data_IF_958068184849
#
_entry.id   IF_958068184849
#
_cell.length_a   1.000
_cell.length_b   1.000
_cell.length_c   1.000
_cell.angle_alpha   90.00
_cell.angle_beta   90.00
_cell.angle_gamma   90.00
#
_symmetry.space_group_name_H-M   'P 1'
#
loop_
_entity.id
_entity.type
_entity.pdbx_description
1 polymer ?
#
# COMPACT_ATOMS: atom_id res chain seq x y z
N UNK A 1 -14.08 -32.03 12.96
CA UNK A 1 -12.55 -32.04 12.74
C UNK A 1 -12.35 -31.22 14.11
N UNK A 2 -12.07 -31.22 15.45
CA UNK A 2 -11.67 -30.66 16.31
C UNK A 2 -10.65 -29.98 16.39
N UNK A 3 -10.70 -29.12 15.75
CA UNK A 3 -9.78 -27.37 15.54
C UNK A 3 -9.76 -27.14 17.06
N UNK A 4 -10.75 -27.36 17.87
CA UNK A 4 -10.82 -26.47 19.34
C UNK A 4 -9.95 -26.92 19.78
N UNK A 5 -8.88 -27.96 19.92
CA UNK A 5 -7.90 -27.87 21.27
C UNK A 5 -6.44 -27.38 20.67
N UNK A 6 -6.00 -27.52 19.55
CA UNK A 6 -4.69 -26.71 18.51
C UNK A 6 -5.26 -25.10 18.85
N UNK A 7 -6.58 -24.75 18.56
CA UNK A 7 -6.87 -23.31 18.66
C UNK A 7 -6.80 -22.93 20.17
N UNK A 8 -7.24 -23.85 21.12
CA UNK A 8 -6.70 -23.35 22.85
C UNK A 8 -5.62 -23.19 23.09
N UNK A 9 -4.92 -24.36 22.90
CA UNK A 9 -3.28 -24.35 23.17
C UNK A 9 -2.98 -22.94 22.43
N UNK A 10 -2.66 -22.48 21.51
CA UNK A 10 -2.60 -21.32 20.63
C UNK A 10 -2.79 -20.12 21.25
N UNK A 11 -4.51 -20.01 21.49
CA UNK A 11 -5.02 -18.99 22.42
C UNK A 11 -4.76 -18.50 24.21
N UNK A 12 -3.73 -19.78 24.65
CA UNK A 12 -2.92 -19.38 26.25
C UNK A 12 -1.68 -18.69 25.86
N UNK A 13 -0.96 -18.86 24.42
CA UNK A 13 -0.06 -18.36 24.28
C UNK A 13 0.19 -17.29 23.20
N UNK A 14 -1.19 -16.73 22.51
CA UNK A 14 -1.41 -15.48 21.72
C UNK A 14 -2.80 -15.55 21.90
N UNK A 15 -3.06 -13.76 21.88
CA UNK A 15 -4.40 -13.01 22.07
C UNK A 15 -4.63 -12.60 20.30
N UNK A 16 -3.47 -12.87 19.65
CA UNK A 16 -3.69 -12.19 18.25
C UNK A 16 -3.67 -13.53 17.38
N UNK A 17 -4.57 -13.37 16.40
CA UNK A 17 -4.92 -14.91 15.62
C UNK A 17 -4.19 -14.76 14.04
N UNK A 18 -4.07 -16.31 13.38
CA UNK A 18 -3.42 -16.47 12.29
C UNK A 18 -4.47 -16.41 11.38
N UNK A 19 -3.86 -15.51 10.23
CA UNK A 19 -4.90 -14.92 8.99
C UNK A 19 -4.91 -15.76 8.20
N UNK A 20 -5.91 -16.03 7.59
CA UNK A 20 -6.20 -16.73 6.20
C UNK A 20 -6.05 -16.12 4.96
N UNK A 21 -5.42 -16.33 3.95
CA UNK A 21 -5.24 -15.89 2.96
C UNK A 21 -6.68 -15.40 2.48
N UNK A 22 -6.91 -14.01 2.24
CA UNK A 22 -7.97 -13.63 1.47
C UNK A 22 -7.72 -13.38 -0.36
N UNK A 23 -8.23 -14.55 -1.01
CA UNK A 23 -8.65 -13.98 -2.05
C UNK A 23 -8.59 -12.95 -2.97
N UNK A 24 -9.33 -11.84 -2.64
CA UNK A 24 -9.72 -10.72 -3.27
C UNK A 24 -8.80 -9.09 -2.44
N UNK A 25 -7.66 -9.23 -2.05
CA UNK A 25 -7.06 -8.61 -0.85
C UNK A 25 -5.60 -9.28 -1.91
N UNK A 26 -4.91 -7.63 -2.38
CA UNK A 26 -3.27 -7.69 -2.98
C UNK A 26 -2.17 -8.17 -1.46
N UNK A 27 -1.72 -8.34 -1.81
CA UNK A 27 -0.70 -8.96 -0.61
C UNK A 27 -0.91 -9.66 0.30
N UNK A 28 -1.48 -10.55 -0.32
CA UNK A 28 -2.38 -11.07 1.43
C UNK A 28 -1.27 -12.16 1.88
N UNK A 29 -0.67 -12.95 1.42
CA UNK A 29 0.43 -14.04 1.50
C UNK A 29 1.68 -13.06 2.66
N UNK A 30 1.73 -11.36 2.18
CA UNK A 30 2.65 -10.97 2.79
C UNK A 30 2.17 -10.47 3.80
N UNK A 31 1.19 -9.88 3.77
CA UNK A 31 0.04 -9.66 5.49
C UNK A 31 0.33 -11.05 6.12
N UNK A 32 0.08 -12.20 5.93
CA UNK A 32 0.04 -13.15 6.70
C UNK A 32 1.36 -13.41 7.11
N UNK A 33 2.32 -13.57 6.08
CA UNK A 33 3.76 -13.76 6.92
C UNK A 33 4.25 -12.78 7.82
N UNK A 34 3.82 -11.21 7.85
CA UNK A 34 3.75 -10.13 8.50
C UNK A 34 3.55 -10.79 9.92
N UNK A 35 1.86 -11.35 10.15
CA UNK A 35 1.48 -11.93 10.95
C UNK A 35 1.92 -13.23 11.71
N UNK A 36 2.23 -13.86 11.16
CA UNK A 36 3.14 -15.14 11.00
C UNK A 36 4.10 -14.86 12.36
N UNK A 37 5.06 -13.34 11.79
CA UNK A 37 6.00 -13.16 12.06
C UNK A 37 5.59 -12.55 14.01
N UNK A 38 4.71 -11.98 13.83
CA UNK A 38 3.92 -11.39 15.54
C UNK A 38 3.72 -12.44 16.19
N UNK A 39 3.48 -13.56 15.82
CA UNK A 39 3.05 -14.62 16.72
C UNK A 39 3.54 -15.81 16.88
N UNK A 40 5.08 -15.47 15.96
CA UNK A 40 5.78 -16.38 16.08
C UNK A 40 6.25 -17.61 17.69
N UNK A 41 6.41 -16.21 18.42
CA UNK A 41 7.12 -16.62 19.65
C UNK A 41 6.04 -17.68 20.43
N UNK A 42 5.12 -17.31 20.33
CA UNK A 42 3.37 -17.73 21.08
C UNK A 42 3.56 -19.32 20.14
N UNK A 43 3.71 -19.45 18.87
CA UNK A 43 3.49 -20.58 17.88
C UNK A 43 4.91 -21.61 18.79
N UNK A 44 6.23 -21.20 18.54
CA UNK A 44 7.27 -21.96 19.29
C UNK A 44 7.10 -22.07 20.82
N UNK A 45 6.20 -21.24 21.75
CA UNK A 45 6.15 -21.79 23.09
C UNK A 45 5.06 -23.09 23.25
N UNK A 46 3.72 -22.76 22.10
CA UNK A 46 2.95 -23.97 22.18
C UNK A 46 3.67 -25.08 21.63
N UNK A 47 4.82 -25.10 20.71
CA UNK A 47 5.57 -26.68 20.11
C UNK A 47 5.99 -27.22 21.26
N UNK A 48 6.67 -26.31 22.18
CA UNK A 48 7.57 -27.07 23.15
C UNK A 48 7.04 -27.51 24.31
N UNK A 49 5.42 -26.96 24.21
CA UNK A 49 4.74 -26.93 25.46
C UNK A 49 4.32 -28.68 25.68
N UNK A 50 4.53 -29.18 27.22
CA UNK A 50 4.36 -30.86 27.56
C UNK A 50 2.66 -31.09 26.89
N UNK A 51 2.13 -30.10 26.33
CA UNK A 51 0.39 -30.55 26.12
C UNK A 51 0.20 -30.36 24.43
N UNK A 52 1.92 -30.12 23.64
CA UNK A 52 1.42 -30.25 22.56
C UNK A 52 2.15 -31.64 21.91
N UNK A 53 3.51 -32.33 23.52
CA UNK A 53 3.51 -33.37 22.92
C UNK A 53 2.96 -34.75 23.40
N UNK A 54 1.69 -34.69 24.44
CA UNK A 54 0.43 -35.18 24.63
C UNK A 54 -0.11 -35.45 23.51
N UNK A 55 -0.33 -34.20 22.41
CA UNK A 55 -0.83 -34.16 20.82
C UNK A 55 -1.22 -35.60 20.44
N UNK A 56 -1.57 -36.61 20.46
CA UNK A 56 -2.16 -37.67 18.91
C UNK A 56 -3.25 -37.38 18.78
N UNK A 57 -4.21 -36.69 18.78
CA UNK A 57 -5.67 -36.76 18.12
C UNK A 57 -5.63 -36.97 16.00
N UNK A 58 -4.64 -36.21 15.76
CA UNK A 58 -4.53 -36.00 13.81
C UNK A 58 -3.72 -36.79 13.61
N UNK A 59 -2.56 -36.30 13.33
CA UNK A 59 -1.23 -36.65 12.66
C UNK A 59 0.29 -36.29 13.55
N UNK A 60 0.56 -37.51 13.67
CA UNK A 60 1.74 -36.89 14.67
C UNK A 60 3.09 -36.95 13.44
N UNK A 61 2.90 -36.99 12.77
CA UNK A 61 4.06 -36.93 11.29
C UNK A 61 4.16 -35.32 11.64
N UNK A 62 2.76 -34.72 10.70
CA UNK A 62 2.37 -33.33 10.12
C UNK A 62 2.55 -32.50 11.68
N UNK A 63 2.39 -32.85 12.77
CA UNK A 63 3.26 -32.61 14.25
C UNK A 63 4.57 -32.20 14.30
N UNK A 64 5.25 -33.31 14.51
CA UNK A 64 6.35 -33.30 13.83
C UNK A 64 7.22 -32.60 13.35
N UNK A 65 6.22 -32.19 12.04
CA UNK A 65 7.13 -31.64 10.90
C UNK A 65 6.90 -30.18 11.24
N UNK A 66 5.76 -29.56 11.60
CA UNK A 66 5.31 -28.26 12.40
C UNK A 66 6.05 -27.79 13.34
N UNK A 67 6.48 -28.31 13.94
CA UNK A 67 7.53 -28.34 15.09
C UNK A 67 9.21 -28.07 14.77
N UNK A 68 8.95 -28.87 14.25
CA UNK A 68 10.82 -28.74 13.39
C UNK A 68 10.66 -27.74 12.40
N UNK A 69 9.64 -27.31 11.42
CA UNK A 69 10.12 -26.13 10.78
C UNK A 69 9.59 -24.55 11.74
N UNK A 70 9.35 -24.62 12.77
CA UNK A 70 9.02 -23.57 14.01
C UNK A 70 10.14 -23.26 14.70
N UNK A 71 11.38 -24.74 14.63
CA UNK A 71 11.80 -24.18 15.68
C UNK A 71 13.39 -24.00 14.72
N UNK A 72 13.08 -23.78 13.20
CA UNK A 72 14.32 -24.04 12.31
C UNK A 72 14.76 -22.30 11.81
N UNK A 73 15.74 -21.86 13.07
CA UNK A 73 15.86 -20.46 12.75
C UNK A 73 16.17 -19.90 11.13
N UNK A 74 16.73 -21.12 10.31
CA UNK A 74 17.28 -20.68 8.58
C UNK A 74 15.72 -20.18 8.21
N UNK A 75 14.73 -21.08 7.92
CA UNK A 75 13.30 -20.80 7.94
C UNK A 75 13.06 -19.50 8.17
N UNK A 76 13.12 -19.29 9.60
CA UNK A 76 12.92 -17.79 10.01
C UNK A 76 13.62 -16.80 9.18
N UNK A 77 14.72 -16.76 8.94
CA UNK A 77 15.31 -15.76 8.25
C UNK A 77 14.89 -15.91 6.72
N UNK A 78 14.67 -16.93 6.14
CA UNK A 78 13.67 -16.79 5.48
C UNK A 78 13.01 -16.22 5.11
N UNK A 79 11.93 -15.81 6.47
CA UNK A 79 10.83 -15.34 6.23
C UNK A 79 11.23 -13.96 6.28
N UNK A 80 12.38 -13.43 6.80
CA UNK A 80 12.78 -11.83 7.48
C UNK A 80 13.27 -11.30 5.90
N UNK A 81 13.89 -12.45 5.28
CA UNK A 81 14.61 -12.01 3.83
C UNK A 81 13.41 -11.87 2.70
N UNK A 82 12.26 -12.40 2.62
CA UNK A 82 11.02 -12.60 1.98
C UNK A 82 10.46 -11.22 2.35
N UNK A 83 10.41 -11.03 3.85
CA UNK A 83 9.10 -9.65 4.01
C UNK A 83 9.79 -8.46 3.53
N UNK A 84 11.36 -8.32 3.42
CA UNK A 84 12.58 -6.95 3.74
C UNK A 84 12.36 -6.87 2.18
N UNK A 85 12.46 -7.93 0.93
CA UNK A 85 12.82 -7.34 -0.38
C UNK A 85 11.33 -7.08 -0.70
N UNK A 86 10.03 -7.53 -0.28
CA UNK A 86 8.89 -7.40 -0.81
C UNK A 86 8.23 -5.72 0.21
N UNK A 87 8.54 -5.76 0.97
CA UNK A 87 8.47 -4.50 1.80
C UNK A 87 8.44 -2.90 0.71
N UNK A 88 9.34 -2.90 0.16
CA UNK A 88 9.38 -1.61 -0.58
C UNK A 88 7.86 -1.73 -1.78
N UNK A 89 7.66 -2.66 -2.13
CA UNK A 89 6.50 -2.78 -2.92
C UNK A 89 5.41 -2.82 -2.57
N UNK A 90 5.22 -3.61 -1.56
CA UNK A 90 3.90 -3.71 -0.42
C UNK A 90 3.40 -2.41 -0.05
N UNK A 91 4.82 -1.35 0.86
CA UNK A 91 4.65 -0.04 0.79
C UNK A 91 3.86 0.64 -0.23
N UNK A 92 4.54 0.97 -1.98
CA UNK A 92 4.27 2.04 -2.54
C UNK A 92 3.01 0.91 -2.83
N UNK A 93 2.18 -0.06 -3.26
CA UNK A 93 0.75 -0.45 -3.35
C UNK A 93 -0.18 -0.04 -2.32
N UNK A 94 0.29 0.03 -0.92
CA UNK A 94 -0.20 0.58 -0.10
C UNK A 94 -1.08 2.65 -0.49
N UNK A 95 0.43 2.96 -0.35
CA UNK A 95 0.52 4.54 -0.89
C UNK A 95 -0.16 4.87 -2.22
N UNK A 96 -0.13 3.76 -3.28
CA UNK A 96 -1.23 3.77 -4.46
C UNK A 96 -2.77 3.93 -4.41
N UNK A 97 -3.17 3.00 -3.41
CA UNK A 97 -4.00 2.72 -2.50
C UNK A 97 -4.79 3.37 -1.71
N UNK A 98 -4.19 4.59 -1.89
CA UNK A 98 -5.24 6.32 -1.01
C UNK A 98 -5.90 6.61 -1.65
N UNK A 99 -7.23 7.60 -1.26
CA UNK A 99 -7.66 8.21 -1.83
C UNK A 99 -7.06 9.79 -2.12
N UNK A 100 -5.25 9.72 -2.06
CA UNK A 100 -4.65 10.94 -1.65
C UNK A 100 -4.24 11.24 -3.06
N UNK A 101 -4.45 12.18 -3.57
CA UNK A 101 -3.55 12.60 -5.18
C UNK A 101 -1.70 12.28 -5.23
N UNK A 102 -1.88 11.11 -6.04
CA UNK A 102 -0.53 10.45 -5.89
C UNK A 102 0.40 10.16 -7.53
N UNK A 103 -0.44 10.51 -8.63
CA UNK A 103 -0.84 9.86 -10.00
C UNK A 103 0.81 10.41 -10.69
N UNK A 104 1.34 11.99 -9.90
CA UNK A 104 2.67 12.17 -10.24
C UNK A 104 4.00 11.47 -9.55
N UNK A 105 3.65 10.53 -8.94
CA UNK A 105 4.43 10.19 -7.81
C UNK A 105 4.97 8.48 -8.38
N UNK A 106 3.81 8.17 -9.00
CA UNK A 106 4.12 6.47 -9.04
C UNK A 106 5.04 6.16 -10.24
N UNK A 107 5.72 7.25 -10.63
CA UNK A 107 7.28 7.17 -11.75
C UNK A 107 8.40 7.25 -10.58
N UNK A 108 8.26 8.45 -9.96
CA UNK A 108 9.42 8.14 -8.76
C UNK A 108 9.27 7.25 -7.79
N UNK A 109 8.12 6.73 -7.14
CA UNK A 109 8.16 5.28 -6.63
C UNK A 109 8.29 4.19 -7.00
N UNK A 110 8.30 4.15 -8.16
CA UNK A 110 8.63 3.21 -9.33
C UNK A 110 10.34 2.71 -8.99
N UNK A 111 11.12 3.59 -9.50
CA UNK A 111 12.48 3.60 -8.94
C UNK A 111 12.77 3.00 -7.77
N UNK A 112 12.50 4.41 -7.04
CA UNK A 112 13.11 3.93 -5.67
C UNK A 112 12.58 2.26 -5.08
N UNK A 113 11.23 1.78 -5.73
CA UNK A 113 11.20 0.23 -5.36
C UNK A 113 12.02 -0.61 -5.65
N UNK A 114 12.44 -0.07 -7.26
CA UNK A 114 13.68 -1.26 -7.84
C UNK A 114 14.88 -0.96 -7.18
N UNK A 115 15.18 0.30 -6.91
CA UNK A 115 16.65 0.52 -5.87
C UNK A 115 16.33 -0.16 -4.35
N UNK A 116 15.15 0.38 -3.88
CA UNK A 116 15.25 -0.23 -2.11
C UNK A 116 15.28 -2.39 -2.24
N UNK A 117 14.40 -2.78 -3.07
CA UNK A 117 14.90 -4.24 -3.38
C UNK A 117 16.22 -4.30 -3.81
N UNK A 118 16.63 -4.09 -5.07
CA UNK A 118 17.61 -4.31 -5.46
C UNK A 118 18.37 -3.86 -3.98
N UNK A 119 19.07 -3.40 -3.08
CA UNK A 119 19.85 -2.84 -2.14
C UNK A 119 19.65 -4.55 -0.55
N UNK A 120 18.10 -4.81 -0.77
CA UNK A 120 17.97 -5.72 0.25
C UNK A 120 18.47 -7.11 -0.56
N UNK A 121 18.36 -7.31 -1.76
CA UNK A 121 18.85 -8.67 -1.85
C UNK A 121 20.45 -8.90 -2.34
N UNK A 122 20.87 -7.73 -2.50
CA UNK A 122 22.49 -7.79 -3.25
C UNK A 122 22.87 -8.13 -1.24
N UNK A 123 22.33 -6.88 -0.63
CA UNK A 123 22.80 -7.39 0.95
C UNK A 123 22.67 -8.92 1.18
N UNK A 124 21.81 -9.55 1.47
CA UNK A 124 21.71 -10.83 1.05
C UNK A 124 22.39 -11.71 0.58
N UNK A 125 22.80 -11.43 -0.36
CA UNK A 125 23.94 -12.29 -1.89
C UNK A 125 25.69 -11.54 -1.17
N UNK A 126 25.48 -10.91 0.09
CA UNK A 126 27.30 -10.31 0.21
C UNK A 126 27.86 -9.92 -1.31
N UNK A 127 26.86 -8.89 -1.70
CA UNK A 127 27.42 -8.87 -3.57
C UNK A 127 26.93 -6.99 -3.05
N UNK A 128 28.39 -6.77 -4.14
CA UNK A 128 27.93 -4.95 -4.03
C UNK A 128 27.40 -4.49 -5.27
N UNK A 129 26.42 -3.31 -5.26
CA UNK A 129 25.53 -2.91 -6.34
C UNK A 129 26.36 -2.92 -7.78
N UNK A 130 27.14 -2.82 -8.04
CA UNK A 130 27.81 -3.06 -9.69
C UNK A 130 27.38 -4.43 -10.16
N UNK A 131 27.50 -5.27 -9.34
CA UNK A 131 27.61 -6.70 -9.42
C UNK A 131 25.84 -7.24 -9.86
N UNK A 132 26.75 -8.33 -11.02
CA UNK A 132 25.13 -9.15 -11.61
C UNK A 132 24.46 -10.41 -10.13
N UNK A 133 23.22 -10.11 -10.19
CA UNK A 133 22.47 -11.01 -9.67
C UNK A 133 21.46 -11.66 -9.98
N UNK A 134 21.29 -13.12 -10.50
CA UNK A 134 20.45 -14.05 -11.11
C UNK A 134 19.18 -13.95 -10.71
N UNK A 135 19.19 -13.73 -8.92
CA UNK A 135 17.97 -13.11 -8.60
C UNK A 135 17.29 -11.92 -8.57
N UNK A 136 17.61 -11.15 -9.07
CA UNK A 136 17.32 -9.83 -8.68
C UNK A 136 17.02 -9.43 -9.98
N UNK A 137 18.08 -10.09 -11.05
CA UNK A 137 17.44 -10.16 -12.52
C UNK A 137 15.99 -10.61 -13.18
N UNK A 138 15.68 -11.60 -12.25
CA UNK A 138 14.36 -12.33 -12.12
C UNK A 138 13.45 -11.43 -11.63
N UNK A 139 13.49 -10.63 -10.41
CA UNK A 139 12.88 -10.03 -9.78
C UNK A 139 12.36 -8.46 -10.75
N UNK A 140 13.66 -7.85 -10.91
CA UNK A 140 13.23 -6.81 -11.86
C UNK A 140 12.96 -6.95 -13.16
N UNK A 141 12.81 -8.16 -13.54
CA UNK A 141 12.30 -8.67 -14.71
C UNK A 141 10.54 -8.55 -14.54
N UNK A 142 10.20 -9.67 -13.60
CA UNK A 142 8.84 -9.44 -13.07
C UNK A 142 8.30 -7.85 -12.43
N UNK A 143 9.28 -6.68 -11.69
CA UNK A 143 8.94 -5.67 -12.28
C UNK A 143 8.52 -4.78 -13.03
N UNK A 144 9.53 -4.93 -14.04
CA UNK A 144 9.07 -3.87 -15.29
C UNK A 144 8.13 -4.91 -16.38
N UNK A 145 7.65 -5.92 -16.12
CA UNK A 145 6.49 -6.32 -16.58
C UNK A 145 5.41 -5.80 -16.28
N UNK A 146 5.37 -5.78 -14.77
CA UNK A 146 4.21 -5.15 -14.14
C UNK A 146 3.98 -3.74 -14.21
N UNK A 147 5.03 -2.70 -14.33
CA UNK A 147 5.27 -1.71 -15.01
C UNK A 147 4.58 -0.79 -16.47
N UNK A 148 5.18 -2.23 -17.37
CA UNK A 148 4.60 -1.85 -18.96
C UNK A 148 3.16 -2.08 -18.66
N UNK A 149 2.66 -2.75 -17.65
CA UNK A 149 1.07 -3.20 -17.98
C UNK A 149 0.65 -1.84 -17.28
N UNK A 150 1.48 -1.20 -16.79
CA UNK A 150 0.30 -0.38 -15.23
C UNK A 150 0.79 1.30 -15.77
N UNK A 151 1.85 1.57 -16.47
CA UNK A 151 2.16 2.59 -17.32
C UNK A 151 1.39 3.05 -18.31
N UNK A 152 0.43 4.19 -18.35
CA UNK A 152 -0.48 4.56 -18.39
C UNK A 152 0.28 6.06 -19.44
N UNK A 153 -0.26 6.58 -20.16
CA UNK A 153 -0.30 8.04 -20.50
C UNK A 153 -0.42 9.40 -19.50
N UNK A 154 -1.17 9.17 -18.95
CA UNK A 154 -1.95 9.92 -17.77
C UNK A 154 -0.57 9.64 -16.35
N UNK A 155 -0.17 8.22 -16.52
CA UNK A 155 0.88 8.73 -15.43
C UNK A 155 1.78 9.65 -15.91
N UNK A 156 2.22 9.15 -17.35
CA UNK A 156 3.25 9.87 -17.77
C UNK A 156 3.25 11.32 -17.60
N UNK A 157 1.84 11.93 -18.04
CA UNK A 157 1.42 13.48 -18.44
C UNK A 157 1.81 14.23 -16.71
N UNK A 158 1.09 13.34 -15.45
CA UNK A 158 0.83 13.92 -14.23
C UNK A 158 2.50 13.94 -13.53
N UNK A 159 3.29 12.92 -14.21
CA UNK A 159 4.78 13.23 -13.51
C UNK A 159 5.08 14.29 -14.36
N UNK A 160 4.91 14.38 -15.68
CA UNK A 160 5.35 15.55 -16.58
C UNK A 160 4.79 16.73 -16.33
N UNK A 161 4.38 17.08 -15.34
CA UNK A 161 3.32 18.02 -15.13
C UNK A 161 4.06 18.10 -13.68
N UNK A 162 4.90 17.85 -12.82
CA UNK A 162 5.07 17.82 -11.96
C UNK A 162 6.72 18.82 -12.07
N UNK A 163 6.58 20.55 -11.10
CA UNK A 163 7.50 21.14 -11.30
C UNK A 163 8.55 20.97 -10.67
N UNK A 164 8.95 20.32 -9.60
CA UNK A 164 10.24 19.77 -9.20
C UNK A 164 11.10 18.99 -10.06
N UNK A 165 10.75 18.53 -11.30
CA UNK A 165 11.18 17.89 -12.51
C UNK A 165 11.98 18.84 -13.59
N UNK A 166 11.38 20.10 -13.47
CA UNK A 166 11.90 21.33 -14.64
C UNK A 166 12.89 21.47 -14.15
N UNK A 167 13.79 21.80 -14.95
CA UNK A 167 15.08 22.34 -15.37
C UNK A 167 14.87 23.89 -15.65
N UNK A 168 16.25 24.32 -15.05
CA UNK A 168 16.02 25.46 -15.47
C UNK A 168 15.90 26.36 -16.66
N UNK A 169 16.92 25.62 -17.66
CA UNK A 169 16.70 26.61 -19.05
C UNK A 169 15.03 25.89 -19.80
N UNK A 170 14.07 24.85 -18.97
CA UNK A 170 12.55 24.42 -19.58
C UNK A 170 12.17 25.98 -19.02
N UNK A 171 12.28 26.25 -18.04
CA UNK A 171 11.55 27.28 -17.10
C UNK A 171 11.74 28.32 -18.16
N UNK A 172 12.83 28.62 -18.55
CA UNK A 172 12.98 29.79 -19.39
C UNK A 172 13.44 29.86 -20.54
N UNK A 173 12.70 28.85 -20.85
CA UNK A 173 12.77 28.49 -23.02
C UNK A 173 11.72 29.70 -23.13
N UNK A 174 10.63 29.73 -22.66
CA UNK A 174 9.53 30.66 -22.98
C UNK A 174 9.60 31.37 -22.42
N UNK A 175 9.41 33.00 -23.58
CA UNK A 175 9.89 34.47 -23.15
C UNK A 175 8.39 34.50 -22.66
N UNK A 176 7.88 34.92 -21.69
CA UNK A 176 6.43 35.32 -21.02
C UNK A 176 5.45 34.32 -20.35
N UNK A 177 6.03 33.68 -19.86
CA UNK A 177 5.93 32.44 -18.92
C UNK A 177 6.40 33.25 -17.50
N UNK A 178 5.46 33.02 -16.23
CA UNK A 178 6.23 33.18 -15.10
C UNK A 178 6.90 32.48 -14.53
N UNK A 179 7.03 31.26 -15.21
CA UNK A 179 7.31 29.85 -14.92
C UNK A 179 9.20 30.50 -14.47
N UNK A 180 10.03 31.28 -15.06
CA UNK A 180 11.24 31.84 -15.26
C UNK A 180 11.31 32.64 -14.06
N UNK A 181 10.60 33.08 -13.65
CA UNK A 181 11.30 34.08 -12.16
C UNK A 181 11.67 33.30 -10.54
N UNK A 182 11.90 34.10 -9.58
CA UNK A 182 13.36 33.33 -8.79
C UNK A 182 12.19 32.58 -7.95
N UNK A 183 10.99 33.51 -7.85
CA UNK A 183 10.07 32.59 -6.83
C UNK A 183 9.38 31.28 -7.15
N UNK A 184 8.90 31.42 -8.69
CA UNK A 184 8.74 29.99 -9.23
C UNK A 184 9.73 28.94 -8.56
N UNK A 185 11.17 29.34 -9.39
CA UNK A 185 12.23 28.56 -8.99
C UNK A 185 12.59 28.04 -8.10
N UNK A 186 12.36 28.30 -6.58
CA UNK A 186 12.32 28.62 -5.22
C UNK A 186 11.31 27.49 -5.07
N UNK A 187 10.39 27.88 -5.21
CA UNK A 187 8.50 26.69 -4.68
C UNK A 187 8.70 25.64 -5.42
N UNK A 188 9.31 25.29 -6.76
CA UNK A 188 9.18 23.80 -6.93
C UNK A 188 9.54 22.92 -6.24
N UNK A 189 10.26 23.09 -5.52
CA UNK A 189 11.22 22.19 -4.36
C UNK A 189 10.31 21.62 -3.31
N UNK A 190 9.78 22.86 -2.76
CA UNK A 190 8.62 22.82 -1.64
C UNK A 190 7.70 22.87 -1.61
N UNK A 191 7.37 23.21 -2.74
CA UNK A 191 5.41 23.14 -2.77
C UNK A 191 4.65 22.17 -3.52
N UNK A 192 3.45 21.66 -2.95
CA UNK A 192 2.84 20.43 -3.91
C UNK A 192 3.16 20.89 -4.98
N UNK A 193 2.60 20.28 -6.15
CA UNK A 193 2.49 20.39 -7.26
C UNK A 193 1.19 20.93 -8.11
N UNK A 194 0.51 20.69 -6.94
CA UNK A 194 -1.15 21.35 -7.25
C UNK A 194 -1.26 23.01 -7.00
N UNK A 195 -0.44 23.04 -5.59
CA UNK A 195 -0.18 24.64 -5.48
C UNK A 195 0.50 25.44 -5.83
N UNK A 196 1.52 25.09 -6.69
CA UNK A 196 2.57 25.41 -7.43
C UNK A 196 1.77 25.73 -9.26
N UNK A 197 1.13 25.22 -9.43
CA UNK A 197 0.62 25.67 -10.55
C UNK A 197 -0.26 26.40 -10.15
N UNK A 198 -1.33 26.38 -9.32
CA UNK A 198 -2.33 27.49 -8.95
C UNK A 198 -1.47 28.95 -9.18
N UNK A 199 -0.60 28.94 -7.96
CA UNK A 199 0.39 29.74 -8.03
C UNK A 199 0.36 30.64 -9.27
N UNK A 200 1.93 29.52 -9.98
CA UNK A 200 2.50 30.28 -11.29
C UNK A 200 1.78 30.04 -12.46
N UNK A 201 1.14 28.90 -12.28
CA UNK A 201 0.08 29.01 -13.84
C UNK A 201 -0.91 29.31 -14.67
N UNK A 202 -0.63 30.96 -14.00
CA UNK A 202 -2.22 31.30 -13.93
C UNK A 202 -1.96 32.15 -15.79
N UNK A 203 -0.30 32.25 -16.18
CA UNK A 203 -0.44 32.88 -17.26
C UNK A 203 -0.68 31.71 -18.54
N UNK A 204 -0.84 30.54 -18.51
CA UNK A 204 -1.36 29.11 -18.99
C UNK A 204 -2.85 28.50 -18.75
N UNK A 205 -3.78 29.19 -18.79
CA UNK A 205 -4.95 28.53 -17.85
C UNK A 205 -5.30 27.77 -18.24
N UNK A 206 -5.66 27.27 -19.79
CA UNK A 206 -6.00 25.89 -19.94
C UNK A 206 -5.33 24.88 -19.73
N UNK A 207 -3.71 24.21 -19.55
CA UNK A 207 -3.01 24.25 -19.05
C UNK A 207 -3.23 23.60 -17.41
N UNK A 208 -3.08 25.15 -16.52
CA UNK A 208 -3.49 25.20 -15.58
C UNK A 208 -4.95 24.27 -14.97
N UNK A 209 -6.01 24.45 -15.62
CA UNK A 209 -7.17 23.70 -15.27
C UNK A 209 -6.85 22.50 -15.86
N UNK A 210 -6.57 22.17 -16.57
CA UNK A 210 -6.11 20.29 -16.85
C UNK A 210 -5.05 19.92 -15.88
N UNK A 211 -4.40 20.18 -15.49
CA UNK A 211 -3.34 19.95 -14.46
C UNK A 211 -3.26 20.02 -13.36
N UNK A 212 -4.19 21.07 -12.57
CA UNK A 212 -4.84 20.88 -11.36
C UNK A 212 -5.79 19.46 -11.14
N UNK A 213 -6.79 19.50 -12.25
CA UNK A 213 -8.03 18.23 -12.33
C UNK A 213 -6.71 16.81 -12.34
N UNK A 214 -5.57 16.81 -13.06
CA UNK A 214 -4.81 15.75 -13.41
C UNK A 214 -4.03 15.24 -11.95
N UNK A 215 -3.19 16.71 -11.33
CA UNK A 215 -2.67 16.40 -10.53
C UNK A 215 -4.14 16.15 -8.89
N UNK A 216 -5.57 16.46 -8.72
CA UNK A 216 -6.05 15.56 -8.14
C UNK A 216 -6.33 14.71 -7.96
N UNK A 217 -6.21 13.48 -9.10
CA UNK A 217 -6.42 12.30 -8.93
C UNK A 217 -6.04 11.49 -8.46
N UNK A 218 -6.83 10.63 -7.55
CA UNK A 218 -5.97 9.23 -7.00
C UNK A 218 -5.68 8.24 -7.93
N UNK A 219 -4.80 7.43 -7.50
CA UNK A 219 -4.16 6.65 -8.67
C UNK A 219 -5.24 5.09 -8.13
N UNK A 220 -6.02 4.79 -7.87
CA UNK A 220 -6.34 3.33 -7.32
C UNK A 220 -7.91 3.45 -7.55
N UNK A 221 -8.37 2.79 -8.49
CA UNK A 221 -10.54 2.39 -8.56
C UNK A 221 -10.11 2.01 -7.16
N UNK A 222 -9.38 1.67 -6.01
CA UNK A 222 -10.04 0.94 -5.02
C UNK A 222 -10.46 2.13 -3.98
N UNK A 223 -10.55 3.35 -4.34
CA UNK A 223 -11.08 4.53 -3.46
C UNK A 223 -12.43 4.40 -3.77
N UNK A 224 -13.09 3.85 -5.13
CA UNK A 224 -14.37 4.04 -5.31
C UNK A 224 -14.80 2.42 -4.82
N UNK A 225 -14.53 1.66 -4.42
CA UNK A 225 -14.58 0.20 -4.10
C UNK A 225 -14.71 0.19 -2.93
N UNK A 226 -13.93 1.11 -1.78
CA UNK A 226 -14.48 1.34 -0.49
C UNK A 226 -15.63 2.20 -0.16
N UNK A 227 -15.85 3.18 -0.87
CA UNK A 227 -17.22 3.75 -1.18
C UNK A 227 -18.57 3.19 -1.47
N UNK A 228 -18.00 2.37 -2.33
CA UNK A 228 -18.81 0.90 -2.94
C UNK A 228 -19.45 -0.02 -1.30
N UNK A 229 -18.08 -0.01 -0.23
CA UNK A 229 -18.43 -1.00 0.24
C UNK A 229 -19.33 -0.45 1.59
N UNK A 230 -19.35 0.89 1.57
CA UNK A 230 -19.71 1.22 2.54
C UNK A 230 -21.07 1.55 1.91
N UNK A 231 -21.50 2.03 0.52
CA UNK A 231 -23.13 1.71 0.44
C UNK A 231 -23.44 0.67 0.35
N UNK A 232 -23.08 -1.07 0.22
CA UNK A 232 -23.45 -2.47 0.58
C UNK A 232 -23.59 -2.38 1.83
N UNK A 233 -23.13 -1.96 2.83
CA UNK A 233 -23.20 -1.86 4.36
C UNK A 233 -24.54 -1.20 4.32
N UNK A 234 -25.15 0.64 3.86
CA UNK A 234 -26.13 1.16 4.20
C UNK A 234 -26.88 0.43 3.56
N UNK A 235 -26.84 -0.25 2.25
CA UNK A 235 -28.14 -0.73 1.34
C UNK A 235 -27.68 -2.23 1.32
N UNK A 236 -28.43 -3.29 1.71
CA UNK A 236 -28.31 -4.38 0.97
C UNK A 236 -29.90 -5.01 0.45
N UNK A 237 -29.66 -5.32 -0.57
CA UNK A 237 -31.27 -5.79 -1.03
C UNK A 237 -32.00 -6.57 -0.12
N UNK A 238 -31.14 -7.45 0.29
CA UNK A 238 -31.43 -8.44 1.72
C UNK A 238 -31.95 -7.53 3.14
N UNK A 239 -31.27 -6.46 3.42
CA UNK A 239 -31.82 -5.77 4.45
C UNK A 239 -32.20 -4.65 4.37
N UNK A 240 -32.29 -3.73 3.34
CA UNK A 240 -33.12 -1.96 3.44
C UNK A 240 -34.10 -1.93 2.00
N UNK A 241 -35.02 -1.84 1.97
CA UNK A 241 -35.63 -1.57 -0.06
C UNK A 241 -35.44 0.15 0.17
N UNK A 242 -34.27 0.27 0.17
CA UNK A 242 -34.13 2.15 0.21
C UNK A 242 -34.03 2.03 -1.50
N UNK A 243 -35.03 3.17 -1.93
CA UNK A 243 -34.93 3.79 -3.04
C UNK A 243 -33.63 3.62 -4.32
N UNK A 244 -32.78 3.98 -4.95
CA UNK A 244 -31.45 3.86 -5.14
C UNK A 244 -30.77 5.44 -5.31
N UNK A 245 -31.69 6.09 -5.69
CA UNK A 245 -31.45 7.54 -5.37
C UNK A 245 -31.13 7.98 -4.51
N UNK A 246 -31.95 7.67 -3.06
CA UNK A 246 -31.64 7.60 -1.78
C UNK A 246 -30.36 7.37 -1.54
N UNK A 247 -29.80 5.99 -1.59
CA UNK A 247 -28.33 5.46 -1.07
C UNK A 247 -27.22 6.11 -2.10
N UNK A 248 -27.69 6.28 -3.10
CA UNK A 248 -26.69 7.19 -4.20
C UNK A 248 -26.08 8.82 -3.21
N UNK A 249 -27.62 9.27 -3.05
CA UNK A 249 -27.34 10.81 -1.99
C UNK A 249 -26.48 10.90 -0.60
N UNK A 250 -26.95 9.30 -0.15
CA UNK A 250 -26.12 9.10 1.22
C UNK A 250 -24.80 8.66 0.91
N UNK A 251 -24.38 8.26 -0.55
CA UNK A 251 -22.85 7.93 -0.16
C UNK A 251 -22.13 9.27 -0.64
N UNK A 252 -23.03 10.10 -1.58
CA UNK A 252 -22.36 11.08 -1.52
C UNK A 252 -22.28 12.37 -0.19
N UNK A 253 -23.73 12.32 0.16
CA UNK A 253 -22.90 12.91 2.08
C UNK A 253 -21.65 12.46 2.21
N UNK A 254 -21.68 11.04 2.62
CA UNK A 254 -20.92 10.57 3.58
C UNK A 254 -19.45 10.95 3.12
N UNK A 255 -19.19 10.44 1.41
CA UNK A 255 -18.16 10.98 1.21
C UNK A 255 -17.00 12.26 1.45
N UNK A 256 -18.15 13.27 1.10
CA UNK A 256 -17.66 14.90 1.33
C UNK A 256 -17.57 14.66 2.31
N UNK A 257 -18.67 14.63 3.26
CA UNK A 257 -18.18 14.74 4.85
C UNK A 257 -17.23 14.30 4.94
N UNK A 258 -16.56 12.64 4.88
CA UNK A 258 -15.17 12.15 5.44
C UNK A 258 -14.59 13.12 4.31
N UNK A 259 -14.35 13.43 3.16
CA UNK A 259 -13.13 14.59 2.60
C UNK A 259 -12.95 15.34 3.66
N UNK A 260 -13.89 16.14 4.10
CA UNK A 260 -13.58 17.31 4.64
C UNK A 260 -13.41 17.06 6.07
N UNK A 261 -13.88 16.30 6.36
CA UNK A 261 -13.31 16.12 8.10
C UNK A 261 -11.92 15.57 8.06
N UNK A 262 -11.44 14.75 6.65
CA UNK A 262 -10.06 14.65 6.98
C UNK A 262 -9.05 15.74 6.75
N UNK A 263 -9.83 16.94 6.45
CA UNK A 263 -8.67 18.55 6.61
C UNK A 263 -8.96 18.80 7.63
N UNK A 264 -9.51 18.35 8.72
CA UNK A 264 -9.22 18.70 10.42
C UNK A 264 -8.55 17.95 11.29
N UNK A 265 -7.55 18.43 12.47
CA UNK A 265 -6.93 18.09 13.20
C UNK A 265 -7.51 16.89 13.98
N UNK A 266 -9.00 17.22 14.42
CA UNK A 266 -10.01 15.97 14.81
C UNK A 266 -10.53 14.67 14.66
N UNK A 267 -9.95 15.02 13.00
CA UNK A 267 -10.17 13.30 12.55
C UNK A 267 -10.01 12.28 12.89
N UNK A 268 -8.82 12.18 13.69
CA UNK A 268 -8.01 11.06 14.12
C UNK A 268 -8.51 11.00 16.11
N UNK A 269 -9.92 11.47 15.87
CA UNK A 269 -9.95 11.71 17.28
C UNK A 269 -11.30 11.81 17.25
N UNK A 270 -12.09 10.48 17.90
CA UNK A 270 -13.52 10.96 18.28
C UNK A 270 -14.20 10.12 17.38
N UNK A 271 -15.63 10.02 16.83
CA UNK A 271 -16.10 8.71 15.62
C UNK A 271 -15.80 8.73 14.58
N UNK A 272 -15.09 10.00 13.96
CA UNK A 272 -14.76 9.91 12.89
C UNK A 272 -13.27 9.10 12.78
N UNK A 273 -12.94 8.87 13.61
CA UNK A 273 -11.64 7.54 13.39
C UNK A 273 -12.38 6.35 12.96
N UNK A 274 -13.98 5.88 13.24
CA UNK A 274 -14.44 4.84 12.65
C UNK A 274 -14.98 4.96 11.27
N UNK A 275 -14.63 5.94 10.28
CA UNK A 275 -15.28 5.84 9.17
C UNK A 275 -14.23 5.02 8.50
N UNK A 276 -12.65 4.99 8.56
CA UNK A 276 -12.28 4.40 7.85
C UNK A 276 -11.92 3.01 8.41
N UNK A 277 -13.21 2.44 8.57
CA UNK A 277 -13.53 1.11 9.14
C UNK A 277 -12.63 0.20 7.70
N UNK A 278 -11.56 -0.55 7.60
CA UNK A 278 -11.09 -1.03 6.98
C UNK A 278 -9.37 -0.60 6.41
N UNK A 279 -9.10 -0.38 7.25
CA UNK A 279 -7.64 -0.14 7.95
C UNK A 279 -7.44 -1.79 8.04
N UNK A 280 -7.59 -2.65 6.91
CA UNK A 280 -7.02 -3.92 7.21
C UNK A 280 -5.62 -4.38 7.69
N UNK A 281 -5.42 -4.75 9.33
CA UNK A 281 -4.00 -5.39 9.67
C UNK A 281 -3.13 -4.47 10.23
#
# INVERSE_FOLDING_TARGET
MNHSMRLTMFNDHSKLKLLTIADTRFASTIVMLKRFKEIKQALQQMVISEIWDMYKEDDVEKARTVKEKLLNDLFLLDIDYILDFTAPINEMLRMTDTDTPCLHLVYEWWDSIIEKVKIVIFRKEQRQLHDASRFFNVVHGILVDRWTKSNTPLHCLAHSLNPMYYSKQWLQEVPGRDFGESDSMNDRGFLSPDIWWGIHGSSIKTLQAITLNLLGQPCSSSCCKRNWSTYNFIHSMRRNKKAPQRAEDLVFVHTNLRLLSRRTPTYNKGVSQLWDIGRDG
#
